data_IF_436494907747
#
_entry.id   IF_436494907747
#
_cell.length_a   1.000
_cell.length_b   1.000
_cell.length_c   1.000
_cell.angle_alpha   90.00
_cell.angle_beta   90.00
_cell.angle_gamma   90.00
#
_symmetry.space_group_name_H-M   'P 1'
#
loop_
_entity.id
_entity.type
_entity.pdbx_description
1 polymer ?
#
# COMPACT_ATOMS: atom_id res chain seq x y z
N UNK A 1 22.00 22.09 -2.93
CA UNK A 1 22.95 21.14 -3.14
C UNK A 1 22.10 19.82 -4.02
N UNK A 2 20.87 19.17 -3.14
CA UNK A 2 20.46 18.46 -3.39
C UNK A 2 19.65 18.24 -4.47
N UNK A 3 18.95 19.90 -4.98
CA UNK A 3 18.52 19.95 -6.21
C UNK A 3 19.12 20.55 -7.42
N UNK A 4 20.65 20.46 -7.30
CA UNK A 4 21.89 20.91 -8.32
C UNK A 4 21.62 19.27 -8.71
N UNK A 5 22.05 18.87 -7.61
CA UNK A 5 22.55 17.36 -8.04
C UNK A 5 21.69 16.46 -8.72
N UNK A 6 20.06 16.53 -8.89
CA UNK A 6 19.35 16.44 -9.59
C UNK A 6 18.96 17.25 -10.78
N UNK A 7 19.39 17.96 -10.54
CA UNK A 7 19.32 19.17 -12.02
C UNK A 7 20.77 18.43 -13.26
N UNK A 8 21.48 18.04 -12.13
CA UNK A 8 22.97 17.24 -13.16
C UNK A 8 22.65 15.64 -13.23
N UNK A 9 21.65 15.06 -13.19
CA UNK A 9 21.43 13.72 -13.16
C UNK A 9 21.58 12.76 -12.74
N UNK A 10 22.67 13.50 -11.43
CA UNK A 10 23.34 12.61 -10.18
C UNK A 10 22.28 12.31 -9.03
N UNK A 11 21.39 10.95 -9.93
CA UNK A 11 20.00 10.72 -8.81
C UNK A 11 20.76 10.21 -7.43
N UNK A 12 21.60 9.37 -7.49
CA UNK A 12 22.17 8.51 -6.41
C UNK A 12 22.39 9.31 -5.62
N UNK A 13 23.55 11.07 -5.91
CA UNK A 13 23.75 11.94 -4.77
C UNK A 13 23.17 12.52 -3.80
N UNK A 14 21.58 13.03 -4.78
CA UNK A 14 20.61 13.44 -4.90
C UNK A 14 19.44 12.51 -3.77
N UNK A 15 19.95 11.45 -4.34
CA UNK A 15 18.82 10.87 -3.11
C UNK A 15 19.65 10.94 -1.38
N UNK A 16 21.08 10.25 -1.49
CA UNK A 16 22.02 10.12 -0.29
C UNK A 16 22.13 11.81 0.32
N UNK A 17 21.90 12.87 -0.49
CA UNK A 17 21.57 14.13 0.26
C UNK A 17 20.59 14.36 0.98
N UNK A 18 19.12 14.21 0.04
CA UNK A 18 17.90 13.90 0.52
C UNK A 18 17.48 12.93 1.76
N UNK A 19 18.51 12.06 1.71
CA UNK A 19 17.96 11.06 2.97
C UNK A 19 19.06 11.97 4.47
N UNK A 20 19.95 12.40 4.23
CA UNK A 20 20.67 13.43 5.22
C UNK A 20 19.71 14.25 5.09
N UNK A 21 19.17 15.18 4.64
CA UNK A 21 18.50 16.20 5.18
C UNK A 21 17.56 15.98 5.74
N UNK A 22 16.88 15.05 5.73
CA UNK A 22 15.82 13.82 6.56
C UNK A 22 16.48 13.56 7.89
N UNK A 23 17.59 13.26 7.99
CA UNK A 23 17.77 12.49 9.11
C UNK A 23 18.38 14.18 10.00
N UNK A 24 18.94 14.54 9.65
CA UNK A 24 19.55 15.95 9.88
C UNK A 24 18.20 17.09 10.28
N UNK A 25 17.09 16.74 9.60
CA UNK A 25 15.70 17.69 10.06
C UNK A 25 15.28 16.70 11.87
N UNK A 26 15.33 15.70 11.06
CA UNK A 26 14.78 14.43 12.46
C UNK A 26 15.51 14.69 13.86
N UNK A 27 17.20 14.85 13.58
CA UNK A 27 17.84 15.34 14.84
C UNK A 27 17.81 16.62 15.27
N UNK A 28 17.38 17.39 14.81
CA UNK A 28 17.10 19.06 14.77
C UNK A 28 15.97 18.94 15.52
N UNK A 29 14.83 18.22 15.57
CA UNK A 29 13.61 18.07 15.94
C UNK A 29 13.62 17.45 17.13
N UNK A 30 14.48 16.30 17.37
CA UNK A 30 15.04 16.07 18.31
C UNK A 30 15.64 16.65 19.67
N UNK A 31 16.48 17.93 19.52
CA UNK A 31 17.13 18.69 20.01
C UNK A 31 16.39 19.41 20.45
N UNK A 32 15.52 20.09 19.59
CA UNK A 32 14.30 21.25 20.11
C UNK A 32 13.84 20.66 21.27
N UNK A 33 13.09 19.79 21.75
CA UNK A 33 12.88 19.06 22.41
C UNK A 33 13.01 18.70 23.55
N UNK A 34 14.46 18.64 23.88
CA UNK A 34 14.73 17.80 25.33
C UNK A 34 15.15 19.01 26.26
N UNK A 35 15.26 20.78 25.19
CA UNK A 35 15.38 21.50 25.77
C UNK A 35 14.99 22.25 27.05
N UNK A 36 13.65 21.70 27.25
CA UNK A 36 12.81 22.46 28.38
C UNK A 36 11.38 21.76 28.75
N UNK A 37 11.77 20.56 29.41
CA UNK A 37 11.08 19.75 29.86
C UNK A 37 10.35 19.68 31.56
N UNK A 38 8.97 20.11 32.07
CA UNK A 38 8.26 20.00 32.92
C UNK A 38 8.03 18.52 32.84
N UNK A 39 7.82 17.45 33.98
CA UNK A 39 7.44 16.26 33.94
C UNK A 39 6.26 16.25 33.39
N UNK A 40 5.86 16.26 32.18
CA UNK A 40 4.63 16.24 31.82
C UNK A 40 4.47 15.45 30.51
N UNK A 41 3.41 14.06 31.08
CA UNK A 41 2.79 13.32 30.11
C UNK A 41 1.65 13.95 29.04
N UNK A 42 1.88 14.19 28.06
CA UNK A 42 0.89 14.18 26.87
C UNK A 42 1.36 13.65 25.61
N UNK A 43 -0.22 13.60 24.88
CA UNK A 43 -0.61 12.53 23.45
C UNK A 43 -1.06 14.16 22.67
N UNK A 44 -0.37 14.59 21.68
CA UNK A 44 -0.42 15.71 20.63
C UNK A 44 -1.55 14.96 18.86
N UNK A 45 -2.26 15.17 18.77
CA UNK A 45 -3.36 14.75 17.69
C UNK A 45 -3.26 15.82 16.50
N UNK A 46 -2.60 15.62 15.46
CA UNK A 46 -3.17 16.84 14.28
C UNK A 46 -3.61 15.80 12.97
N UNK A 47 -4.67 16.01 12.39
CA UNK A 47 -5.11 15.66 11.05
C UNK A 47 -4.39 16.71 9.57
N UNK A 48 -4.49 15.78 8.77
CA UNK A 48 -4.07 16.10 7.37
C UNK A 48 -5.15 15.65 6.06
N UNK A 49 -6.02 16.37 5.86
CA UNK A 49 -7.26 15.57 4.18
C UNK A 49 -6.64 16.42 3.31
N UNK A 50 -6.66 15.59 2.38
CA UNK A 50 -6.62 15.74 1.10
C UNK A 50 -6.61 14.37 -0.34
N UNK A 51 -7.22 14.90 -1.16
CA UNK A 51 -7.67 13.63 -2.58
C UNK A 51 -8.21 13.03 -1.88
N UNK A 52 -9.18 12.65 -0.61
CA UNK A 52 -9.96 11.65 -0.22
C UNK A 52 -8.82 10.56 0.55
N UNK A 53 -7.95 11.02 0.93
CA UNK A 53 -7.23 10.66 1.91
C UNK A 53 -7.38 11.36 3.49
N UNK A 54 -7.22 10.51 4.37
CA UNK A 54 -7.14 11.68 5.94
C UNK A 54 -5.99 10.26 6.07
N UNK A 55 -5.35 11.33 7.05
CA UNK A 55 -3.93 11.15 7.83
C UNK A 55 -3.82 11.77 9.35
N UNK A 56 -4.13 11.09 9.75
CA UNK A 56 -3.91 11.29 11.62
C UNK A 56 -2.76 11.14 12.22
N UNK A 57 -1.66 12.31 12.76
CA UNK A 57 -0.38 12.03 13.51
C UNK A 57 -0.85 12.02 14.74
N UNK A 58 -0.42 11.10 15.32
CA UNK A 58 -0.13 10.97 16.88
C UNK A 58 1.43 11.32 17.24
N UNK A 59 1.63 11.97 18.54
CA UNK A 59 3.05 12.20 18.63
C UNK A 59 2.63 12.23 20.10
N UNK A 60 3.90 11.42 20.66
CA UNK A 60 3.60 10.86 22.38
C UNK A 60 5.15 11.75 22.67
N UNK A 61 4.69 12.73 23.85
CA UNK A 61 5.51 13.17 25.39
C UNK A 61 5.04 12.52 26.30
N UNK A 62 6.31 12.24 27.15
CA UNK A 62 6.65 11.52 28.43
C UNK A 62 8.06 11.63 29.23
N UNK A 63 7.21 12.48 30.51
CA UNK A 63 8.48 12.73 31.30
C UNK A 63 8.91 14.02 30.39
N UNK A 64 8.08 14.91 29.51
CA UNK A 64 8.60 15.87 28.68
C UNK A 64 9.57 16.15 27.40
N UNK A 65 9.59 14.31 27.54
CA UNK A 65 10.76 14.03 26.11
C UNK A 65 9.38 13.55 24.99
N UNK A 66 9.84 13.88 24.15
CA UNK A 66 9.33 13.14 22.39
C UNK A 66 9.54 11.89 22.57
N UNK A 67 8.74 11.04 22.73
CA UNK A 67 9.21 9.56 21.90
C UNK A 67 8.72 9.32 20.95
N UNK A 68 7.98 10.05 20.05
CA UNK A 68 8.29 9.76 18.52
C UNK A 68 6.64 10.03 18.11
N UNK A 69 6.64 10.22 16.57
CA UNK A 69 5.33 10.80 15.96
C UNK A 69 4.78 9.12 15.13
N UNK A 70 3.45 8.93 15.01
CA UNK A 70 2.72 7.64 14.42
C UNK A 70 2.04 8.34 13.46
N UNK A 71 2.42 8.34 12.17
CA UNK A 71 0.85 8.43 11.37
C UNK A 71 0.39 7.85 10.72
N UNK A 72 -0.99 7.69 10.97
CA UNK A 72 -2.40 6.95 10.87
C UNK A 72 -2.56 7.31 9.49
N UNK A 73 -3.40 6.39 9.10
CA UNK A 73 -4.13 6.16 7.76
C UNK A 73 -5.64 5.60 8.08
N UNK A 74 -6.68 6.38 8.57
CA UNK A 74 -7.80 5.34 9.10
C UNK A 74 -8.13 4.85 7.14
N UNK A 75 -8.86 3.80 7.67
CA UNK A 75 -9.94 3.33 6.56
C UNK A 75 -11.20 3.83 6.77
N UNK A 76 -11.47 4.72 5.36
CA UNK A 76 -12.82 4.90 5.13
C UNK A 76 -13.80 3.20 5.60
N UNK A 77 -14.66 3.01 6.03
CA UNK A 77 -15.66 2.39 6.68
C UNK A 77 -16.11 1.29 5.22
N UNK A 78 -16.32 0.24 5.27
CA UNK A 78 -16.61 -0.81 4.17
C UNK A 78 -17.70 0.07 2.98
N UNK A 79 -18.28 1.02 2.98
CA UNK A 79 -19.33 2.02 2.58
C UNK A 79 -18.02 3.19 1.42
N UNK A 80 -18.05 2.83 0.38
CA UNK A 80 -17.59 3.46 -0.73
C UNK A 80 -18.07 4.34 -0.79
N UNK A 81 -17.30 5.85 -0.84
CA UNK A 81 -17.78 7.22 -0.71
C UNK A 81 -18.66 7.37 -2.01
N UNK A 82 -19.97 7.78 -1.42
CA UNK A 82 -20.70 7.97 -2.99
C UNK A 82 -20.13 9.54 -3.12
N UNK A 83 -20.29 9.95 -4.49
CA UNK A 83 -20.16 11.13 -5.20
C UNK A 83 -20.94 12.51 -3.97
N UNK A 84 -21.76 11.90 -3.37
CA UNK A 84 -22.38 13.35 -2.07
C UNK A 84 -21.62 13.09 -0.64
N UNK A 85 -20.54 12.11 -0.30
CA UNK A 85 -19.95 11.98 1.04
C UNK A 85 -19.23 13.32 1.12
N UNK A 86 -19.47 14.77 1.30
CA UNK A 86 -18.66 16.01 1.75
C UNK A 86 -17.57 15.31 2.81
N UNK A 87 -16.59 15.35 2.41
CA UNK A 87 -15.25 15.45 3.42
C UNK A 87 -15.19 15.83 4.50
N UNK A 88 -15.19 14.85 5.67
CA UNK A 88 -15.19 14.93 6.98
C UNK A 88 -13.87 16.44 7.22
N UNK A 89 -14.48 17.43 8.33
CA UNK A 89 -13.95 18.36 8.50
C UNK A 89 -12.63 17.63 9.56
N UNK A 90 -11.73 18.47 9.90
CA UNK A 90 -10.66 17.75 10.84
C UNK A 90 -11.09 17.44 12.39
N UNK A 91 -11.86 18.20 12.26
CA UNK A 91 -12.67 17.78 14.02
C UNK A 91 -13.14 16.90 14.11
N UNK A 92 -14.24 16.31 12.81
CA UNK A 92 -14.57 15.40 12.70
C UNK A 92 -13.51 14.20 13.23
N UNK A 93 -12.46 13.99 11.54
CA UNK A 93 -11.52 13.45 11.85
C UNK A 93 -10.76 12.99 13.27
N UNK A 94 -10.24 13.76 13.94
CA UNK A 94 -9.44 14.37 15.63
C UNK A 94 -10.36 13.28 16.43
N UNK A 95 -12.22 13.66 16.49
CA UNK A 95 -13.22 13.33 17.34
C UNK A 95 -13.44 12.08 17.20
N UNK A 96 -13.38 11.57 15.45
CA UNK A 96 -13.32 9.66 16.19
C UNK A 96 -12.25 8.81 15.94
N UNK A 97 -11.00 9.59 15.59
CA UNK A 97 -9.99 9.18 16.10
C UNK A 97 -9.39 8.97 17.60
N UNK A 98 -9.77 9.93 18.21
CA UNK A 98 -9.53 9.89 19.78
C UNK A 98 -10.71 9.26 20.58
N UNK A 99 -12.04 8.90 19.76
CA UNK A 99 -13.25 8.37 20.33
C UNK A 99 -12.34 6.55 20.52
N UNK A 100 -11.95 6.56 19.14
CA UNK A 100 -11.67 4.83 19.25
C UNK A 100 -10.28 4.42 19.59
N UNK A 101 -9.47 5.26 19.43
CA UNK A 101 -8.02 5.25 20.12
C UNK A 101 -8.03 5.14 21.45
N UNK A 102 -8.54 5.72 22.23
CA UNK A 102 -9.05 6.00 23.67
C UNK A 102 -9.54 4.95 24.39
N UNK A 103 -10.21 3.93 23.35
CA UNK A 103 -11.55 3.08 23.97
C UNK A 103 -10.72 1.83 24.52
N UNK A 104 -9.24 1.45 24.03
CA UNK A 104 -8.47 0.62 24.60
C UNK A 104 -7.41 0.54 25.07
N UNK A 105 -7.23 1.84 24.67
CA UNK A 105 -5.60 2.23 25.20
C UNK A 105 -5.11 3.50 26.08
N UNK A 106 -4.39 3.71 27.11
CA UNK A 106 -3.83 4.37 28.35
C UNK A 106 -4.04 5.58 28.08
N UNK A 107 -5.27 6.61 28.68
CA UNK A 107 -5.09 7.99 28.40
C UNK A 107 -4.20 8.95 28.70
N UNK A 108 -3.80 9.79 28.17
CA UNK A 108 -2.60 10.74 28.97
C UNK A 108 -3.22 11.73 29.66
N UNK A 109 -2.10 12.11 30.65
CA UNK A 109 -2.20 13.14 31.53
C UNK A 109 -3.23 14.24 31.06
N UNK A 110 -2.33 14.82 29.69
CA UNK A 110 -3.09 15.87 29.13
C UNK A 110 -3.07 15.53 27.40
N UNK A 111 -4.23 15.42 26.85
CA UNK A 111 -4.33 15.88 25.56
C UNK A 111 -3.68 17.41 24.60
N UNK A 112 -3.35 17.53 23.65
CA UNK A 112 -3.41 18.37 22.84
C UNK A 112 -3.60 18.38 21.27
N UNK A 113 -4.76 18.80 20.41
CA UNK A 113 -4.82 18.70 19.68
C UNK A 113 -5.23 19.65 18.26
N UNK A 114 -5.58 19.39 17.32
CA UNK A 114 -5.00 20.70 16.51
C UNK A 114 -6.20 21.76 16.21
N UNK A 115 -6.88 22.63 16.59
CA UNK A 115 -7.95 23.50 16.47
C UNK A 115 -8.32 23.46 15.00
N UNK A 116 -10.00 23.13 15.17
CA UNK A 116 -10.40 23.17 13.90
C UNK A 116 -11.60 24.77 14.18
N UNK A 117 -11.24 25.28 13.28
CA UNK A 117 -12.05 26.88 13.30
C UNK A 117 -13.61 26.51 12.83
N UNK A 118 -14.20 25.48 12.32
CA UNK A 118 -15.51 25.15 12.33
C UNK A 118 -16.16 24.59 13.82
N UNK A 119 -15.39 24.12 14.34
CA UNK A 119 -15.83 23.82 15.58
C UNK A 119 -15.07 23.79 17.02
N UNK A 120 -14.85 25.06 17.55
CA UNK A 120 -14.52 25.40 18.83
C UNK A 120 -14.70 24.94 20.04
N UNK A 121 -15.88 23.91 19.62
CA UNK A 121 -16.10 23.02 20.97
C UNK A 121 -15.43 21.86 20.83
N UNK A 122 -14.62 21.18 20.26
CA UNK A 122 -14.17 19.77 19.92
C UNK A 122 -13.56 19.82 21.37
N UNK A 123 -12.31 20.55 21.63
CA UNK A 123 -11.33 20.04 22.90
C UNK A 123 -12.58 20.07 24.20
N UNK A 124 -13.61 20.43 24.40
CA UNK A 124 -14.72 20.52 25.63
C UNK A 124 -15.20 19.30 25.16
N UNK A 125 -15.84 18.92 24.30
CA UNK A 125 -16.40 17.66 23.94
C UNK A 125 -15.50 16.17 24.80
N UNK A 126 -13.87 16.24 23.90
CA UNK A 126 -13.14 15.69 24.14
C UNK A 126 -12.93 15.20 25.51
N UNK A 127 -12.51 16.86 25.90
CA UNK A 127 -12.24 16.41 27.60
C UNK A 127 -13.11 15.78 28.32
N UNK A 128 -14.44 16.29 27.95
CA UNK A 128 -15.63 14.88 29.10
C UNK A 128 -16.04 13.87 28.57
N UNK A 129 -15.61 13.23 27.27
CA UNK A 129 -15.47 12.03 26.99
C UNK A 129 -14.06 11.22 27.58
N UNK A 130 -12.83 11.97 27.66
CA UNK A 130 -11.82 11.11 28.04
C UNK A 130 -11.91 11.26 29.20
N UNK A 131 -12.36 12.50 30.19
CA UNK A 131 -12.83 12.05 31.80
C UNK A 131 -13.72 11.16 32.07
N UNK A 132 -14.21 10.99 31.24
CA UNK A 132 -15.83 9.81 31.85
C UNK A 132 -14.94 8.33 31.05
N UNK A 133 -14.06 8.53 30.35
CA UNK A 133 -13.56 7.12 29.95
C UNK A 133 -12.11 6.70 31.68
N UNK A 134 -11.60 7.97 31.66
CA UNK A 134 -10.59 7.63 32.58
C UNK A 134 -10.42 7.99 34.11
N UNK A 135 -11.70 8.27 34.14
CA UNK A 135 -12.47 8.29 35.49
C UNK A 135 -11.73 9.18 36.60
N UNK A 136 -10.67 10.57 35.43
CA UNK A 136 -9.91 11.13 36.29
C UNK A 136 -10.27 12.85 35.18
N UNK A 137 -9.98 13.85 35.45
CA UNK A 137 -9.98 14.72 34.96
C UNK A 137 -9.08 14.98 33.85
N UNK A 138 -9.66 14.73 32.31
CA UNK A 138 -8.10 15.07 31.30
C UNK A 138 -8.71 15.79 30.83
N UNK A 139 -7.29 17.24 30.15
CA UNK A 139 -7.83 18.83 30.19
C UNK A 139 -7.48 18.15 28.62
N UNK A 140 -7.86 18.54 27.45
CA UNK A 140 -7.71 18.85 25.99
C UNK A 140 -7.58 20.67 25.87
N UNK A 141 -6.36 20.44 25.06
CA UNK A 141 -6.02 21.88 24.80
C UNK A 141 -5.50 22.04 23.25
N UNK A 142 -6.41 23.17 22.19
CA UNK A 142 -6.27 23.00 20.81
C UNK A 142 -5.42 24.27 21.16
N UNK A 143 -5.03 25.32 21.61
CA UNK A 143 -4.35 26.69 21.81
C UNK A 143 -3.17 26.46 22.61
N UNK A 144 -2.53 25.41 22.50
CA UNK A 144 -1.45 25.45 23.54
C UNK A 144 -0.34 26.87 23.53
N UNK A 145 0.61 27.51 24.62
CA UNK A 145 1.59 27.71 24.76
C UNK A 145 2.75 27.52 24.79
N UNK A 146 4.02 28.48 24.31
CA UNK A 146 5.05 27.91 24.25
C UNK A 146 5.96 26.64 23.48
N UNK A 147 6.36 25.96 24.59
CA UNK A 147 7.06 24.13 24.04
C UNK A 147 5.60 23.94 23.72
N UNK A 148 4.55 23.55 24.15
CA UNK A 148 3.33 22.94 23.57
C UNK A 148 2.59 23.12 22.30
N UNK A 149 2.94 24.79 22.05
CA UNK A 149 2.79 25.00 20.99
C UNK A 149 3.42 24.50 19.75
N UNK A 150 4.86 24.44 20.08
CA UNK A 150 5.70 24.04 19.07
C UNK A 150 5.25 22.16 18.80
N UNK A 151 5.20 21.67 19.62
CA UNK A 151 5.38 20.10 19.77
C UNK A 151 3.83 19.80 18.46
N UNK A 152 2.57 21.09 18.84
CA UNK A 152 1.34 21.13 18.34
C UNK A 152 1.84 21.19 16.68
N UNK A 153 2.49 22.20 16.50
CA UNK A 153 3.19 22.70 15.02
C UNK A 153 3.67 21.82 14.15
N UNK A 154 4.83 20.60 15.15
CA UNK A 154 5.65 19.74 14.37
C UNK A 154 4.94 18.77 14.20
N UNK A 155 3.49 18.10 15.32
CA UNK A 155 2.57 17.40 14.88
C UNK A 155 2.24 17.54 13.63
N UNK A 156 1.13 18.60 13.36
CA UNK A 156 0.72 18.97 12.28
C UNK A 156 1.49 18.98 11.10
N UNK A 157 2.87 19.58 11.34
CA UNK A 157 3.55 19.33 9.63
C UNK A 157 4.03 17.85 9.52
N UNK A 158 3.86 16.94 10.11
CA UNK A 158 4.05 15.26 10.17
C UNK A 158 2.84 15.07 9.30
N UNK A 159 1.61 15.34 9.90
CA UNK A 159 0.54 14.79 9.40
C UNK A 159 0.53 15.51 7.44
N UNK A 160 0.63 16.50 7.81
CA UNK A 160 1.03 17.21 6.38
C UNK A 160 1.86 16.34 5.32
N UNK A 161 3.11 15.92 6.11
CA UNK A 161 4.30 15.47 5.06
C UNK A 161 4.01 14.17 5.19
N UNK A 162 3.44 13.37 6.28
CA UNK A 162 2.86 11.68 5.92
C UNK A 162 1.94 11.85 5.30
N UNK A 163 0.95 12.67 4.86
CA UNK A 163 -0.26 13.04 3.72
C UNK A 163 0.40 13.06 2.46
N UNK A 164 1.73 13.71 2.04
CA UNK A 164 2.06 14.18 0.89
C UNK A 164 2.85 13.23 0.43
N UNK A 165 3.62 12.66 1.58
CA UNK A 165 4.24 11.12 0.77
C UNK A 165 3.17 10.33 0.40
N UNK A 166 2.16 9.66 1.18
CA UNK A 166 1.44 8.88 0.54
C UNK A 166 0.47 9.23 -0.75
N UNK A 167 0.37 10.39 -1.10
CA UNK A 167 -0.14 11.19 -2.27
C UNK A 167 0.55 11.06 -3.43
N UNK A 168 1.79 10.76 -2.87
CA UNK A 168 3.58 10.96 -3.78
C UNK A 168 3.17 9.36 -4.10
N UNK A 169 3.06 8.29 -3.29
CA UNK A 169 3.39 7.30 -3.56
C UNK A 169 2.01 6.48 -4.11
N UNK A 170 0.73 6.84 -4.13
CA UNK A 170 -0.64 6.62 -4.32
C UNK A 170 -0.22 7.10 -5.94
N UNK A 171 -0.07 8.19 -6.71
CA UNK A 171 -0.10 8.76 -7.85
C UNK A 171 1.19 8.02 -8.58
N UNK A 172 2.07 7.56 -7.83
CA UNK A 172 3.28 7.09 -8.40
C UNK A 172 2.17 5.61 -9.12
N UNK A 173 2.12 4.63 -8.13
CA UNK A 173 1.75 3.56 -8.29
C UNK A 173 0.07 3.23 -9.39
N UNK A 174 -0.57 4.41 -9.16
CA UNK A 174 -1.73 4.88 -10.46
C UNK A 174 -0.85 5.08 -11.40
N UNK A 175 0.08 5.27 -11.53
CA UNK A 175 0.77 5.88 -13.35
C UNK A 175 1.74 4.53 -13.45
N UNK A 176 2.06 3.63 -12.66
CA UNK A 176 2.80 1.98 -13.53
C UNK A 176 1.40 1.30 -13.44
N UNK A 177 0.12 1.61 -12.92
CA UNK A 177 -0.76 0.93 -13.25
C UNK A 177 -1.87 1.04 -14.50
N UNK A 178 -1.32 2.71 -15.11
CA UNK A 178 -2.19 3.06 -16.30
C UNK A 178 -0.96 2.43 -17.43
N UNK A 179 0.21 2.60 -17.02
CA UNK A 179 1.12 2.10 -17.97
C UNK A 179 1.35 0.67 -17.95
N UNK A 180 0.88 -0.38 -17.38
CA UNK A 180 0.83 -1.95 -17.33
C UNK A 180 -0.35 -1.98 -18.19
N UNK A 181 -1.20 -1.75 -18.04
CA UNK A 181 -2.85 -1.52 -18.84
C UNK A 181 -2.72 -1.33 -20.45
N UNK A 182 -2.05 0.18 -20.83
CA UNK A 182 -1.95 0.74 -21.70
C UNK A 182 -0.71 -0.53 -22.77
N UNK A 183 -0.02 -1.04 -21.99
CA UNK A 183 1.41 -2.18 -22.81
C UNK A 183 0.47 -3.19 -22.68
N UNK A 184 -0.42 -4.35 -21.94
CA UNK A 184 -1.07 -5.12 -22.05
C UNK A 184 -2.70 -4.74 -23.32
N UNK A 185 -2.88 -3.73 -23.48
CA UNK A 185 -3.48 -3.11 -24.31
C UNK A 185 -5.43 -3.70 -23.99
N UNK A 186 -5.82 -3.07 -24.76
CA UNK A 186 -7.28 -3.28 -24.47
C UNK A 186 -8.06 -5.05 -24.07
N UNK A 187 -7.56 -5.55 -24.60
CA UNK A 187 -8.56 -7.03 -24.22
C UNK A 187 -7.92 -7.65 -23.16
N UNK A 188 -6.74 -6.36 -21.70
CA UNK A 188 -6.92 -6.48 -20.58
C UNK A 188 -7.58 -5.43 -20.00
N UNK A 189 -8.38 -4.65 -20.51
CA UNK A 189 -9.49 -3.51 -19.99
C UNK A 189 -10.18 -4.12 -18.64
N UNK A 190 -10.02 -3.64 -17.39
CA UNK A 190 -11.57 -4.09 -16.74
C UNK A 190 -12.99 -3.42 -17.06
N UNK A 191 -13.65 -4.63 -17.32
CA UNK A 191 -15.05 -4.17 -17.30
C UNK A 191 -15.89 -3.15 -17.63
N UNK A 192 -15.55 -2.20 -16.45
CA UNK A 192 -16.15 -0.89 -16.01
C UNK A 192 -15.46 0.57 -16.89
N UNK A 193 -13.95 0.22 -17.29
CA UNK A 193 -13.04 0.80 -17.55
C UNK A 193 -12.22 1.38 -16.42
N UNK A 194 -12.86 1.25 -15.19
CA UNK A 194 -11.94 1.59 -14.02
C UNK A 194 -11.06 0.92 -13.31
N UNK A 195 -9.85 1.70 -13.15
CA UNK A 195 -8.36 0.73 -13.39
C UNK A 195 -8.43 0.42 -11.87
N UNK A 196 -9.26 1.11 -11.10
CA UNK A 196 -9.24 0.01 -9.59
C UNK A 196 -10.08 -1.17 -9.65
N UNK A 197 -10.38 -1.68 -10.94
CA UNK A 197 -11.39 -2.76 -11.02
C UNK A 197 -9.95 -3.75 -11.25
N UNK A 198 -8.77 -3.13 -11.56
CA UNK A 198 -8.02 -4.33 -12.56
C UNK A 198 -7.16 -5.05 -11.43
N UNK A 199 -6.97 -6.06 -11.46
CA UNK A 199 -6.58 -7.14 -10.47
C UNK A 199 -5.51 -8.14 -10.94
N UNK A 200 -4.72 -8.71 -10.66
CA UNK A 200 -3.62 -9.47 -11.25
C UNK A 200 -3.32 -10.63 -9.89
N UNK A 201 -3.43 -11.80 -10.18
CA UNK A 201 -2.73 -13.11 -9.35
C UNK A 201 -1.63 -13.04 -10.05
N UNK A 202 -0.60 -13.62 -9.66
CA UNK A 202 0.94 -13.80 -9.85
C UNK A 202 0.95 -15.07 -9.15
N UNK A 203 1.53 -16.31 -10.09
CA UNK A 203 1.62 -17.67 -9.62
C UNK A 203 3.40 -17.70 -9.59
N UNK A 204 4.01 -18.62 -8.79
CA UNK A 204 5.51 -19.12 -8.33
C UNK A 204 5.51 -20.01 -8.02
N UNK A 205 6.47 -21.09 -8.41
CA UNK A 205 6.40 -22.36 -7.95
C UNK A 205 7.84 -22.33 -7.72
N UNK A 206 7.94 -22.65 -6.51
CA UNK A 206 9.46 -22.28 -5.51
C UNK A 206 9.44 -23.83 -4.91
N UNK A 207 10.53 -24.87 -5.22
CA UNK A 207 11.16 -25.74 -4.92
C UNK A 207 12.60 -25.27 -3.77
N UNK A 208 11.96 -26.04 -2.53
CA UNK A 208 12.89 -26.15 -1.05
C UNK A 208 13.57 -27.73 -1.28
N UNK A 209 14.83 -27.31 -1.27
CA UNK A 209 15.96 -28.25 -1.70
C UNK A 209 15.36 -29.76 -0.24
N UNK A 210 15.00 -30.50 -1.29
CA UNK A 210 14.73 -31.71 -0.16
C UNK A 210 13.29 -31.40 0.63
N UNK A 211 12.47 -30.88 0.57
CA UNK A 211 11.42 -30.69 1.06
C UNK A 211 9.73 -30.20 -0.24
N UNK A 212 8.66 -30.48 0.03
CA UNK A 212 7.58 -30.73 -0.60
C UNK A 212 7.53 -29.50 -1.70
N UNK A 213 7.79 -29.76 -3.06
CA UNK A 213 7.22 -28.43 -3.70
C UNK A 213 5.69 -27.66 -3.03
N UNK A 214 5.91 -26.39 -3.01
CA UNK A 214 5.36 -25.05 -2.81
C UNK A 214 5.09 -24.09 -4.34
N UNK A 215 3.62 -24.01 -4.00
CA UNK A 215 3.55 -22.72 -4.43
C UNK A 215 2.59 -21.57 -4.24
N UNK A 216 3.28 -20.44 -4.28
CA UNK A 216 2.47 -19.11 -4.03
C UNK A 216 1.39 -18.17 -5.11
N UNK A 217 0.49 -18.14 -4.67
CA UNK A 217 -0.69 -16.78 -5.36
C UNK A 217 -0.15 -15.80 -4.62
N UNK A 218 -0.36 -14.36 -4.95
CA UNK A 218 0.07 -13.15 -4.75
C UNK A 218 -1.18 -12.92 -5.27
N UNK A 219 -1.73 -11.97 -5.22
CA UNK A 219 -2.49 -10.70 -5.15
C UNK A 219 -2.59 -9.27 -5.52
N UNK A 220 -2.36 -8.85 -6.61
CA UNK A 220 -2.59 -7.11 -6.67
C UNK A 220 -4.03 -6.61 -6.75
N UNK A 221 -4.92 -5.61 -6.36
CA UNK A 221 -6.07 -5.81 -6.40
C UNK A 221 -6.31 -4.23 -6.03
N UNK A 222 -6.75 -3.21 -6.57
CA UNK A 222 -7.42 -2.16 -5.29
C UNK A 222 -5.81 -1.13 -6.12
N UNK A 223 -5.69 -1.16 -6.85
CA UNK A 223 -4.21 -0.63 -6.70
C UNK A 223 -2.60 -0.56 -6.29
N UNK A 224 -2.87 -1.83 -5.47
CA UNK A 224 -2.08 -2.17 -4.43
C UNK A 224 -2.09 -4.20 -4.35
N UNK A 225 -0.93 -4.17 -3.51
CA UNK A 225 -0.81 -5.24 -3.47
C UNK A 225 -1.65 -5.81 -2.12
N UNK A 226 -2.28 -7.09 -1.96
CA UNK A 226 -3.64 -7.15 -0.94
C UNK A 226 -2.71 -8.87 -0.37
N UNK A 227 -2.15 -8.90 0.61
CA UNK A 227 -1.42 -9.79 1.13
C UNK A 227 -2.56 -10.79 2.44
N UNK A 228 -3.60 -10.30 2.50
CA UNK A 228 -5.10 -11.14 2.90
C UNK A 228 -5.23 -12.13 1.95
N UNK A 229 -5.00 -11.64 0.98
CA UNK A 229 -5.44 -12.63 -0.59
C UNK A 229 -4.52 -13.55 -0.90
N UNK A 230 -3.40 -13.53 -0.40
CA UNK A 230 -2.39 -14.36 -0.83
C UNK A 230 -2.62 -15.66 -0.46
N UNK A 231 -2.97 -16.97 -1.48
CA UNK A 231 -2.46 -18.35 -0.75
C UNK A 231 -1.19 -18.69 -1.21
N UNK A 232 -0.89 -19.92 -0.14
CA UNK A 232 0.16 -20.98 -0.32
C UNK A 232 -0.31 -22.53 -0.90
N UNK A 233 0.15 -22.88 -1.44
CA UNK A 233 -0.43 -24.39 -2.25
C UNK A 233 0.48 -25.83 -1.39
N UNK A 234 0.42 -26.48 -1.05
CA UNK A 234 1.21 -27.70 -1.14
C UNK A 234 0.64 -28.25 -2.09
N UNK A 235 2.00 -28.77 -2.57
CA UNK A 235 1.86 -29.75 -3.62
C UNK A 235 2.51 -30.94 -3.69
N UNK A 236 0.98 -31.99 -3.71
CA UNK A 236 1.26 -33.67 -3.09
C UNK A 236 1.26 -34.33 -4.28
N UNK A 237 1.82 -35.56 -5.27
CA UNK A 237 2.02 -36.89 -5.74
C UNK A 237 2.19 -36.26 -6.61
N UNK A 238 3.02 -35.17 -7.25
CA UNK A 238 4.23 -35.00 -8.30
C UNK A 238 5.59 -35.60 -8.02
N UNK A 239 6.40 -36.03 -9.20
CA UNK A 239 7.35 -36.14 -9.17
C UNK A 239 8.24 -34.81 -8.53
N UNK A 240 9.31 -35.28 -8.23
CA UNK A 240 10.11 -33.65 -7.88
C UNK A 240 10.95 -33.09 -8.60
N UNK A 241 10.91 -31.65 -8.75
CA UNK A 241 11.08 -30.69 -10.42
C UNK A 241 10.17 -30.79 -11.38
N UNK A 242 8.48 -31.63 -11.01
CA UNK A 242 7.71 -31.78 -12.42
C UNK A 242 6.75 -29.95 -11.85
N UNK A 243 7.49 -28.80 -12.78
CA UNK A 243 7.01 -27.37 -12.32
C UNK A 243 5.65 -27.69 -12.97
N UNK A 244 5.39 -28.19 -14.16
CA UNK A 244 4.48 -28.36 -15.07
C UNK A 244 3.33 -29.06 -14.22
N UNK A 245 3.35 -30.00 -13.65
CA UNK A 245 2.34 -30.56 -13.09
C UNK A 245 1.95 -29.76 -11.38
N UNK A 246 2.74 -29.37 -10.87
CA UNK A 246 2.57 -28.00 -9.79
C UNK A 246 1.81 -27.25 -10.40
N UNK A 247 2.48 -26.62 -11.44
CA UNK A 247 1.53 -25.40 -12.08
C UNK A 247 -0.15 -25.84 -12.33
N UNK A 248 -0.20 -27.23 -12.54
CA UNK A 248 -1.40 -27.63 -13.39
C UNK A 248 -2.13 -27.90 -12.64
N UNK A 249 -1.81 -28.41 -10.73
CA UNK A 249 -2.45 -28.81 -9.82
C UNK A 249 -2.51 -27.20 -9.43
N UNK A 250 -2.20 -26.40 -9.16
CA UNK A 250 -2.26 -24.89 -8.30
C UNK A 250 -3.65 -24.34 -9.17
N UNK A 251 -3.29 -23.97 -10.53
CA UNK A 251 -4.48 -23.69 -11.15
C UNK A 251 -5.88 -24.16 -11.20
N UNK A 252 -6.02 -25.70 -11.48
CA UNK A 252 -6.65 -26.21 -11.20
C UNK A 252 -7.57 -25.86 -10.22
N UNK A 253 -6.83 -25.94 -8.87
CA UNK A 253 -7.62 -25.70 -7.42
C UNK A 253 -8.09 -24.09 -7.06
N UNK A 254 -7.50 -23.17 -7.55
CA UNK A 254 -7.41 -21.95 -7.33
C UNK A 254 -8.55 -21.69 -7.89
N UNK A 255 -8.89 -22.00 -9.89
CA UNK A 255 -9.93 -21.86 -10.42
C UNK A 255 -10.88 -22.76 -10.67
N UNK A 256 -11.12 -23.85 -9.83
CA UNK A 256 -12.14 -24.60 -9.67
C UNK A 256 -13.46 -23.57 -9.59
N UNK A 257 -13.63 -22.80 -8.29
CA UNK A 257 -14.64 -22.09 -8.16
C UNK A 257 -15.50 -20.80 -9.09
N UNK A 258 -14.02 -20.32 -9.77
CA UNK A 258 -14.59 -19.90 -11.07
C UNK A 258 -15.60 -20.30 -12.47
N UNK A 259 -14.69 -21.20 -12.55
CA UNK A 259 -15.25 -22.43 -13.50
C UNK A 259 -16.67 -22.89 -12.76
N UNK A 260 -17.15 -22.53 -12.06
CA UNK A 260 -18.53 -22.97 -11.25
C UNK A 260 -19.32 -21.97 -11.28
N UNK A 261 -18.55 -20.42 -11.60
CA UNK A 261 -19.08 -19.28 -11.19
C UNK A 261 -19.29 -18.98 -10.16
N UNK A 262 -18.56 -19.57 -9.06
CA UNK A 262 -18.54 -19.17 -7.49
C UNK A 262 -17.85 -18.00 -7.30
N UNK A 263 -16.97 -17.59 -8.42
CA UNK A 263 -15.94 -16.26 -8.44
C UNK A 263 -15.73 -15.83 -9.24
N UNK A 264 -14.87 -14.62 -9.42
CA UNK A 264 -14.76 -13.94 -11.00
C UNK A 264 -12.80 -14.37 -11.27
N UNK A 265 -12.60 -14.36 -12.48
CA UNK A 265 -11.36 -14.52 -12.60
C UNK A 265 -10.39 -12.80 -12.37
N UNK A 266 -9.51 -12.96 -12.34
CA UNK A 266 -8.79 -11.47 -11.92
C UNK A 266 -8.35 -11.16 -13.44
N UNK A 267 -8.27 -10.23 -13.71
CA UNK A 267 -7.68 -9.61 -15.33
C UNK A 267 -6.74 -9.76 -16.12
N UNK A 268 -5.52 -10.33 -15.18
CA UNK A 268 -4.51 -11.03 -15.67
C UNK A 268 -4.53 -11.75 -14.44
N UNK A 269 -3.87 -13.07 -15.22
CA UNK A 269 -3.71 -14.60 -14.53
C UNK A 269 -1.78 -14.50 -14.58
N UNK A 270 -0.84 -13.78 -13.91
CA UNK A 270 0.64 -13.67 -14.55
C UNK A 270 1.24 -15.20 -13.91
N UNK A 271 2.12 -15.36 -14.90
CA UNK A 271 2.93 -16.60 -14.47
C UNK A 271 4.08 -16.53 -14.76
N UNK A 272 5.31 -16.68 -13.32
CA UNK A 272 6.49 -16.73 -13.60
C UNK A 272 7.40 -17.61 -14.32
N UNK A 273 7.41 -17.25 -15.05
CA UNK A 273 7.86 -18.44 -16.50
C UNK A 273 7.30 -18.38 -17.97
N UNK A 274 8.33 -18.98 -18.71
CA UNK A 274 8.43 -18.85 -20.55
C UNK A 274 7.16 -19.68 -20.83
N UNK A 275 7.26 -19.66 -21.88
CA UNK A 275 6.38 -20.43 -23.25
C UNK A 275 5.70 -21.19 -22.58
N UNK A 276 6.53 -22.13 -22.26
CA UNK A 276 5.95 -23.66 -21.49
C UNK A 276 4.69 -23.64 -20.43
N UNK A 277 5.02 -22.87 -19.52
CA UNK A 277 4.47 -22.44 -18.36
C UNK A 277 2.92 -21.44 -18.79
N UNK A 278 3.04 -21.26 -19.59
CA UNK A 278 1.94 -19.71 -20.44
C UNK A 278 1.16 -21.41 -21.36
N UNK A 279 1.84 -22.13 -21.74
CA UNK A 279 0.65 -23.30 -22.41
C UNK A 279 0.29 -24.24 -21.53
N UNK A 280 1.22 -24.72 -20.26
CA UNK A 280 0.06 -25.46 -19.75
C UNK A 280 -1.04 -25.08 -18.85
N UNK A 281 -0.62 -23.29 -18.78
CA UNK A 281 -1.66 -22.49 -18.16
C UNK A 281 -3.18 -22.35 -18.74
N UNK A 282 -2.79 -22.64 -20.13
CA UNK A 282 -3.81 -22.29 -21.58
C UNK A 282 -4.57 -23.86 -21.16
N UNK A 283 -3.80 -24.88 -20.77
CA UNK A 283 -4.38 -25.88 -21.35
C UNK A 283 -5.34 -26.44 -19.88
N UNK A 284 -5.20 -25.79 -18.85
CA UNK A 284 -5.92 -25.82 -17.59
C UNK A 284 -6.96 -25.18 -17.41
N UNK A 285 -6.60 -23.99 -18.19
CA UNK A 285 -7.95 -23.10 -18.41
C UNK A 285 -9.10 -23.55 -19.18
N UNK A 286 -8.37 -24.02 -20.55
CA UNK A 286 -9.16 -24.65 -21.54
C UNK A 286 -10.07 -25.84 -20.48
N UNK A 287 -9.35 -26.88 -19.86
CA UNK A 287 -10.29 -27.95 -19.20
C UNK A 287 -11.11 -27.38 -18.44
N UNK A 288 -10.91 -26.06 -17.82
CA UNK A 288 -11.81 -25.72 -16.80
C UNK A 288 -12.94 -24.58 -17.34
N UNK A 289 -12.78 -24.69 -18.67
CA UNK A 289 -13.78 -23.58 -19.98
C UNK A 289 -13.56 -22.52 -19.39
N UNK A 290 -12.43 -21.53 -18.79
CA UNK A 290 -12.26 -20.40 -18.51
C UNK A 290 -11.62 -19.45 -19.70
N UNK A 291 -11.31 -18.17 -19.38
CA UNK A 291 -11.15 -17.46 -20.62
C UNK A 291 -9.46 -17.23 -20.96
N UNK A 292 -8.83 -17.93 -21.60
CA UNK A 292 -7.56 -18.17 -21.54
C UNK A 292 -6.50 -16.95 -22.19
N UNK A 293 -7.26 -16.01 -22.48
CA UNK A 293 -6.96 -14.23 -22.38
C UNK A 293 -6.58 -13.99 -21.73
N UNK A 294 -7.05 -14.25 -20.22
CA UNK A 294 -6.71 -13.65 -19.30
C UNK A 294 -5.23 -14.22 -18.72
N UNK A 295 -4.46 -14.65 -19.71
CA UNK A 295 -3.30 -15.41 -19.29
C UNK A 295 -2.06 -14.53 -19.86
N UNK A 296 -0.88 -14.55 -18.70
CA UNK A 296 0.51 -13.74 -19.35
C UNK A 296 1.53 -14.52 -18.66
N UNK A 297 2.73 -14.65 -19.22
CA UNK A 297 3.85 -15.10 -18.49
C UNK A 297 4.55 -14.08 -18.53
N UNK A 298 5.83 -13.97 -17.76
CA UNK A 298 6.71 -13.27 -17.53
C UNK A 298 8.09 -13.90 -17.93
N UNK A 299 8.77 -14.07 -18.71
CA UNK A 299 9.77 -14.73 -19.30
C UNK A 299 11.26 -13.90 -18.94
N UNK A 300 12.36 -14.32 -18.14
CA UNK A 300 13.23 -13.85 -17.89
C UNK A 300 14.09 -13.49 -19.35
N UNK A 301 14.32 -11.95 -19.67
CA UNK A 301 15.17 -11.97 -21.09
C UNK A 301 16.16 -12.55 -20.97
N UNK A 302 16.80 -13.00 -22.06
CA UNK A 302 18.72 -13.11 -22.56
C UNK A 302 19.51 -12.69 -21.80
N UNK A 303 20.17 -14.21 -21.29
CA UNK A 303 21.00 -14.22 -19.92
C UNK A 303 20.55 -14.15 -18.46
N UNK A 304 19.42 -13.89 -18.18
CA UNK A 304 18.66 -13.98 -17.09
C UNK A 304 19.28 -12.66 -16.64
N UNK A 305 19.31 -11.43 -17.17
CA UNK A 305 19.16 -10.67 -16.63
C UNK A 305 18.00 -10.02 -16.28
N UNK A 306 18.02 -9.39 -15.26
CA UNK A 306 16.47 -8.65 -14.08
C UNK A 306 16.37 -7.07 -14.94
N UNK A 307 15.36 -7.24 -15.67
CA UNK A 307 14.84 -5.55 -16.19
C UNK A 307 14.81 -5.76 -17.89
N UNK A 308 15.22 -7.10 -18.29
CA UNK A 308 14.91 -7.40 -19.57
C UNK A 308 13.45 -8.52 -20.26
N UNK A 309 12.36 -8.05 -18.93
CA UNK A 309 11.50 -9.00 -19.02
C UNK A 309 11.13 -8.97 -20.36
N UNK A 310 10.19 -10.23 -20.39
CA UNK A 310 9.02 -10.04 -22.00
C UNK A 310 8.08 -11.11 -21.44
N UNK A 311 6.77 -10.10 -21.98
CA UNK A 311 5.54 -10.56 -21.77
C UNK A 311 5.21 -11.73 -22.67
N UNK A 312 4.80 -13.35 -22.40
CA UNK A 312 4.18 -13.83 -23.24
C UNK A 312 2.89 -14.43 -22.97
N UNK A 313 2.14 -14.79 -24.66
CA UNK A 313 1.00 -14.93 -24.23
C UNK A 313 0.71 -16.45 -24.43
N UNK A 314 -0.56 -16.80 -24.49
CA UNK A 314 -1.03 -17.86 -24.68
C UNK A 314 -1.35 -17.93 -26.66
N UNK A 315 -1.37 -19.27 -26.88
CA UNK A 315 -1.90 -19.17 -28.31
C UNK A 315 -3.37 -19.56 -28.35
N UNK A 316 -4.07 -18.27 -29.07
CA UNK A 316 -5.50 -18.42 -29.01
C UNK A 316 -6.28 -18.64 -30.40
N UNK A 317 -7.19 -19.60 -30.72
CA UNK A 317 -7.81 -19.61 -32.17
C UNK A 317 -6.58 -19.80 -33.27
N UNK A 318 -5.32 -21.07 -32.74
CA UNK A 318 -4.09 -21.37 -33.52
C UNK A 318 -3.15 -20.00 -33.62
N UNK A 319 -3.36 -18.69 -33.03
CA UNK A 319 -3.25 -17.50 -33.41
C UNK A 319 -1.97 -17.09 -32.08
N UNK A 320 -0.85 -16.50 -32.06
CA UNK A 320 0.17 -16.08 -30.88
C UNK A 320 0.19 -14.48 -30.94
N UNK A 321 -0.24 -14.04 -29.80
CA UNK A 321 0.73 -12.50 -29.36
C UNK A 321 1.61 -12.46 -29.59
N UNK A 322 2.32 -12.10 -30.54
CA UNK A 322 4.37 -11.48 -30.28
C UNK A 322 4.52 -10.96 -28.61
N UNK A 323 5.67 -11.64 -28.40
CA UNK A 323 5.87 -11.17 -27.28
C UNK A 323 5.97 -9.87 -26.94
N UNK A 324 5.57 -9.35 -26.01
CA UNK A 324 6.25 -7.84 -25.42
C UNK A 324 7.56 -7.44 -24.75
N UNK A 325 8.21 -7.04 -25.05
CA UNK A 325 9.72 -6.76 -24.40
C UNK A 325 9.28 -5.66 -23.40
N UNK A 326 9.24 -5.64 -22.17
CA UNK A 326 9.15 -4.12 -22.08
C UNK A 326 10.35 -3.78 -21.76
N UNK A 327 10.16 -1.78 -21.59
CA UNK A 327 11.64 -0.90 -21.95
C UNK A 327 12.27 -0.95 -20.31
N UNK A 328 13.54 -0.84 -20.44
CA UNK A 328 14.44 -1.41 -19.08
C UNK A 328 13.78 0.57 -18.36
N UNK A 329 13.51 -0.16 -16.77
CA UNK A 329 12.93 1.01 -16.30
C UNK A 329 11.42 1.57 -16.48
N UNK A 330 11.00 0.69 -17.27
CA UNK A 330 9.68 1.49 -17.21
C UNK A 330 8.48 1.16 -16.31
N UNK A 331 7.68 2.11 -15.96
CA UNK A 331 6.68 1.96 -14.95
C UNK A 331 5.66 0.58 -14.92
N UNK A 332 5.51 0.14 -16.14
CA UNK A 332 4.85 -1.12 -16.13
C UNK A 332 5.75 -2.40 -15.69
N UNK A 333 6.90 -2.05 -16.02
CA UNK A 333 7.79 -3.33 -15.82
C UNK A 333 8.14 -3.40 -14.20
N UNK A 334 8.43 -2.30 -13.23
CA UNK A 334 8.54 -2.28 -11.98
C UNK A 334 7.28 -2.38 -11.38
N UNK A 335 5.85 -2.30 -12.04
CA UNK A 335 4.86 -3.03 -11.24
C UNK A 335 4.67 -4.63 -11.56
N UNK A 336 5.39 -5.15 -12.46
CA UNK A 336 5.44 -6.51 -12.54
C UNK A 336 6.38 -7.10 -11.70
N UNK A 337 7.38 -6.26 -11.92
CA UNK A 337 8.32 -6.59 -10.76
C UNK A 337 7.93 -6.90 -9.72
N UNK A 338 6.89 -5.82 -8.79
CA UNK A 338 7.04 -5.79 -7.35
C UNK A 338 5.89 -6.87 -7.14
N UNK A 339 4.58 -6.89 -8.16
CA UNK A 339 3.95 -8.32 -8.02
C UNK A 339 4.60 -9.74 -8.04
N UNK A 340 5.96 -10.07 -8.69
CA UNK A 340 6.38 -10.95 -8.99
C UNK A 340 7.20 -11.66 -7.87
N UNK A 341 8.13 -9.95 -6.74
CA UNK A 341 8.98 -9.90 -5.79
C UNK A 341 8.02 -10.32 -4.70
#
# INVERSE_FOLDING_TARGET
RMWAASDAWQFEEAAHLRDRIAALTQMRHQQAIETTGGDVDADIVAASIGQGIVCVNLAMVRGGRHLGDRAIFPKAGDRAPTAQDLMPSKGEVIEAFVSQHYAELPIPALLIVEPDPADPELPARLSSLLTDLAGRRVPVVSEPQETRRRWLEMCIQGAQIALARRLAESGTQTARLNDLMAVLGPAFAPKNDDPMEFSVECFDISHTQGEATQASCVVFREGRMQSSLYRRFNIAGIEPGDDYAAMKQVLARRYAPAARGEAELPTVVLIDGGRGQVEMAREVFEDLGLDVGAIVGVAKGEGRKTGLETLVFPVIDGHRREPLILAEMSRALMLIAEIRD
#
